data_IF_600242476702
#
_entry.id   IF_600242476702
#
_cell.length_a   1.000
_cell.length_b   1.000
_cell.length_c   1.000
_cell.angle_alpha   90.00
_cell.angle_beta   90.00
_cell.angle_gamma   90.00
#
_symmetry.space_group_name_H-M   'P 1'
#
loop_
_entity.id
_entity.type
_entity.pdbx_description
1 polymer ?
#
# COMPACT_ATOMS: atom_id res chain seq x y z
N UNK A 1 34.97 14.36 -41.88
CA UNK A 1 35.27 14.38 -40.43
C UNK A 1 34.08 14.69 -39.54
N UNK A 2 33.29 15.47 -39.55
CA UNK A 2 32.06 15.61 -39.29
C UNK A 2 31.16 14.81 -38.78
N UNK A 3 31.00 13.63 -39.83
CA UNK A 3 30.40 12.43 -39.42
C UNK A 3 30.84 11.34 -38.13
N UNK A 4 32.05 11.29 -37.63
CA UNK A 4 32.70 10.82 -36.63
C UNK A 4 32.44 11.25 -35.44
N UNK A 5 32.50 12.19 -35.32
CA UNK A 5 31.96 13.38 -34.49
C UNK A 5 30.86 13.23 -33.59
N UNK A 6 29.67 12.89 -34.91
CA UNK A 6 28.47 13.11 -34.39
C UNK A 6 28.19 11.67 -33.79
N UNK A 7 28.51 9.90 -33.94
CA UNK A 7 28.40 9.19 -33.58
C UNK A 7 29.40 8.66 -32.44
N UNK A 8 30.12 9.56 -32.42
CA UNK A 8 30.78 9.46 -31.13
C UNK A 8 29.96 10.08 -29.79
N UNK A 9 29.36 11.24 -30.24
CA UNK A 9 28.31 12.16 -29.20
C UNK A 9 27.19 11.33 -28.92
N UNK A 10 26.71 10.64 -30.17
CA UNK A 10 25.88 9.78 -29.73
C UNK A 10 25.81 7.86 -29.13
N UNK A 11 27.08 7.83 -29.33
CA UNK A 11 27.60 6.54 -28.36
C UNK A 11 27.74 6.65 -27.15
N UNK A 12 28.61 8.41 -26.61
CA UNK A 12 28.87 8.82 -25.52
C UNK A 12 27.46 9.12 -24.74
N UNK A 13 26.45 10.06 -25.42
CA UNK A 13 25.15 9.96 -24.94
C UNK A 13 24.45 8.84 -24.66
N UNK A 14 24.51 7.77 -25.22
CA UNK A 14 23.43 6.24 -25.30
C UNK A 14 24.68 6.20 -23.88
N UNK A 15 25.46 6.15 -23.73
CA UNK A 15 26.77 5.48 -22.67
C UNK A 15 26.08 6.35 -21.36
N UNK A 16 26.09 7.57 -21.67
CA UNK A 16 25.50 8.35 -20.32
C UNK A 16 24.01 8.07 -19.88
N UNK A 17 23.25 8.08 -21.14
CA UNK A 17 21.64 7.56 -20.29
C UNK A 17 21.90 6.02 -19.71
N UNK A 18 22.39 4.90 -20.44
CA UNK A 18 22.10 4.20 -20.14
C UNK A 18 22.42 3.91 -18.67
N UNK A 19 23.85 4.30 -18.21
CA UNK A 19 24.31 4.62 -16.46
C UNK A 19 23.46 5.13 -16.00
N UNK A 20 22.82 6.41 -16.29
CA UNK A 20 22.05 7.21 -15.77
C UNK A 20 20.55 6.30 -15.40
N UNK A 21 19.95 5.36 -16.19
CA UNK A 21 18.71 4.60 -16.15
C UNK A 21 19.15 3.83 -15.37
N UNK A 22 20.63 2.63 -15.48
CA UNK A 22 20.87 1.94 -13.90
C UNK A 22 20.96 2.44 -13.17
N UNK A 23 21.45 3.71 -12.45
CA UNK A 23 21.15 3.99 -11.59
C UNK A 23 20.09 4.30 -11.15
N UNK A 24 19.43 4.66 -12.21
CA UNK A 24 17.48 4.73 -11.35
C UNK A 24 17.30 3.57 -10.83
N UNK A 25 17.30 2.39 -11.91
CA UNK A 25 16.93 0.56 -11.43
C UNK A 25 17.77 0.27 -10.48
N UNK A 26 18.89 0.40 -10.23
CA UNK A 26 19.55 -0.02 -8.91
C UNK A 26 18.94 0.75 -7.73
N UNK A 27 18.82 2.01 -7.44
CA UNK A 27 17.41 3.03 -6.91
C UNK A 27 16.54 2.35 -6.48
N UNK A 28 15.71 2.12 -7.64
CA UNK A 28 14.47 1.43 -7.13
C UNK A 28 14.34 0.29 -6.69
N UNK A 29 15.34 -0.48 -6.93
CA UNK A 29 15.45 -2.06 -6.51
C UNK A 29 15.93 -2.23 -5.17
N UNK A 30 16.76 -0.84 -4.27
CA UNK A 30 17.47 -1.09 -3.17
C UNK A 30 15.57 -0.41 -2.39
N UNK A 31 15.05 0.57 -2.73
CA UNK A 31 14.01 1.03 -2.44
C UNK A 31 13.00 0.22 -1.83
N UNK A 32 12.66 -0.76 -3.05
CA UNK A 32 11.86 -1.98 -2.99
C UNK A 32 12.17 -2.76 -1.99
N UNK A 33 13.31 -3.54 -1.52
CA UNK A 33 14.05 -4.25 -0.99
C UNK A 33 13.04 -3.91 0.33
N UNK A 34 14.05 -2.01 0.77
CA UNK A 34 13.88 -1.95 2.14
C UNK A 34 12.03 -1.44 2.23
N UNK A 35 11.49 -1.96 1.34
CA UNK A 35 9.81 -1.39 1.43
C UNK A 35 9.47 -2.62 1.67
N UNK A 36 9.94 -4.13 1.38
CA UNK A 36 10.12 -5.12 1.65
C UNK A 36 10.15 -5.45 3.40
N UNK A 37 11.09 -5.08 3.75
CA UNK A 37 12.04 -5.17 4.74
C UNK A 37 11.45 -4.48 5.68
N UNK A 38 11.03 -3.15 5.60
CA UNK A 38 9.75 -2.44 6.08
C UNK A 38 8.78 -3.60 6.47
N UNK A 39 8.23 -4.00 5.62
CA UNK A 39 7.01 -4.47 5.51
C UNK A 39 6.73 -5.65 6.51
N UNK A 40 7.41 -6.58 6.66
CA UNK A 40 7.65 -7.23 7.42
C UNK A 40 7.44 -7.28 8.97
N UNK A 41 7.98 -6.10 9.44
CA UNK A 41 7.64 -5.65 10.59
C UNK A 41 6.15 -4.56 10.78
N UNK A 42 5.54 -4.56 10.44
CA UNK A 42 4.65 -3.48 10.13
C UNK A 42 3.42 -3.92 10.83
N UNK A 43 2.67 -5.36 10.71
CA UNK A 43 1.61 -5.84 11.17
C UNK A 43 1.99 -6.67 12.87
N UNK A 44 3.72 -7.23 12.58
CA UNK A 44 3.96 -8.13 14.16
C UNK A 44 4.04 -7.34 15.36
N UNK A 45 4.00 -6.02 15.35
CA UNK A 45 3.89 -5.29 16.65
C UNK A 45 2.17 -5.41 17.16
N UNK A 46 1.29 -5.58 16.48
CA UNK A 46 -0.32 -5.53 16.53
C UNK A 46 -0.18 -6.91 16.49
N UNK A 47 0.29 -7.98 16.42
CA UNK A 47 -0.19 -9.45 16.20
C UNK A 47 0.07 -9.76 17.70
N UNK A 48 1.80 -9.24 18.23
CA UNK A 48 2.15 -9.57 19.56
C UNK A 48 1.29 -8.62 20.99
N UNK A 49 0.69 -7.57 20.51
CA UNK A 49 -0.39 -7.05 21.14
C UNK A 49 -1.84 -7.79 21.23
N UNK A 50 -2.30 -8.41 20.27
CA UNK A 50 -3.29 -9.65 20.35
C UNK A 50 -2.78 -10.64 21.47
N UNK A 51 -2.04 -10.85 20.63
CA UNK A 51 -1.57 -12.56 21.65
C UNK A 51 -1.58 -12.13 23.20
N UNK A 52 -0.35 -11.09 23.44
CA UNK A 52 -0.56 -11.05 24.59
C UNK A 52 -1.31 -10.58 25.59
N UNK A 53 -2.68 -9.81 24.90
CA UNK A 53 -3.50 -9.39 25.89
C UNK A 53 -5.07 -10.05 25.72
N UNK A 54 -4.54 -11.61 25.00
CA UNK A 54 -5.20 -11.89 24.71
C UNK A 54 -6.71 -11.60 24.21
N UNK A 55 -6.61 -10.48 23.78
CA UNK A 55 -8.00 -9.41 22.99
C UNK A 55 -7.90 -9.12 21.68
N UNK A 56 -9.08 -9.38 21.19
CA UNK A 56 -9.18 -8.48 19.80
C UNK A 56 -9.85 -7.00 20.29
N UNK A 57 -10.10 -6.63 21.07
CA UNK A 57 -11.22 -5.32 21.51
C UNK A 57 -10.23 -4.17 21.17
N UNK A 58 -11.27 -3.08 20.39
CA UNK A 58 -10.89 -2.09 19.58
C UNK A 58 -10.26 -2.10 18.37
N UNK A 59 -10.33 -3.36 17.65
CA UNK A 59 -9.54 -4.03 16.37
C UNK A 59 -11.25 -4.00 15.71
N UNK A 60 -11.08 -2.91 14.24
CA UNK A 60 -12.46 -3.37 13.67
C UNK A 60 -11.99 -4.29 12.71
N UNK A 61 -13.11 -5.81 12.38
CA UNK A 61 -13.06 -6.58 11.52
C UNK A 61 -13.29 -5.70 10.26
N UNK A 62 -14.14 -5.23 10.22
CA UNK A 62 -14.31 -4.85 8.43
C UNK A 62 -12.43 -3.88 8.25
N UNK A 63 -12.62 -3.23 9.20
CA UNK A 63 -10.98 -2.31 8.71
C UNK A 63 -10.05 -3.37 8.59
N UNK A 64 -9.86 -4.75 9.18
CA UNK A 64 -8.96 -5.19 8.49
C UNK A 64 -8.98 -5.93 7.49
N UNK A 65 -10.50 -6.43 6.96
CA UNK A 65 -11.16 -7.26 5.88
C UNK A 65 -10.78 -6.51 4.73
N UNK A 66 -11.16 -4.89 4.86
CA UNK A 66 -10.94 -3.53 3.74
C UNK A 66 -9.32 -3.55 3.48
N UNK A 67 -8.28 -3.64 4.49
CA UNK A 67 -7.25 -3.67 4.16
C UNK A 67 -6.47 -5.14 3.51
N UNK A 68 -6.99 -6.11 4.20
CA UNK A 68 -6.64 -7.35 3.12
C UNK A 68 -7.23 -7.56 1.95
N UNK A 69 -8.11 -7.08 1.55
CA UNK A 69 -8.57 -6.87 0.48
C UNK A 69 -7.83 -5.58 -0.55
N UNK A 70 -7.92 -4.68 -0.72
CA UNK A 70 -6.66 -4.01 -0.95
C UNK A 70 -5.29 -4.75 -1.62
N UNK A 71 -4.50 -5.13 -0.05
CA UNK A 71 -3.80 -5.33 -0.79
C UNK A 71 -3.37 -6.76 -1.11
N UNK A 72 -4.55 -7.42 -1.08
CA UNK A 72 -4.57 -8.90 -2.00
C UNK A 72 -4.81 -8.11 -3.33
N UNK A 73 -5.55 -7.64 -3.84
CA UNK A 73 -6.07 -7.03 -4.99
C UNK A 73 -4.57 -6.42 -5.60
N UNK A 74 -3.91 -5.81 -4.86
CA UNK A 74 -2.33 -5.09 -5.49
C UNK A 74 -1.94 -6.44 -5.82
N UNK A 75 -1.60 -7.13 -5.18
CA UNK A 75 -0.58 -8.59 -5.03
C UNK A 75 -1.00 -9.41 -6.11
N UNK A 76 -2.35 -9.72 -6.10
CA UNK A 76 -2.38 -10.66 -7.36
C UNK A 76 -2.56 -10.39 -8.50
N UNK A 77 -2.43 -8.87 -8.74
CA UNK A 77 -2.69 -8.19 -10.22
C UNK A 77 -1.46 -7.95 -10.15
N UNK A 78 -0.24 -7.43 -9.59
CA UNK A 78 1.15 -7.56 -10.02
C UNK A 78 1.46 -8.69 -10.19
N UNK A 79 1.06 -9.96 -9.58
CA UNK A 79 1.99 -11.20 -9.22
C UNK A 79 1.22 -11.93 -11.15
N UNK A 80 -0.45 -11.71 -11.63
CA UNK A 80 -0.46 -12.18 -12.60
C UNK A 80 0.12 -11.25 -13.96
N UNK A 81 0.41 -10.24 -13.76
CA UNK A 81 1.16 -8.99 -14.66
C UNK A 81 2.55 -9.61 -14.39
N UNK A 82 3.42 -10.63 -14.13
CA UNK A 82 4.64 -11.37 -13.95
C UNK A 82 5.75 -10.03 -13.14
N UNK A 83 5.06 -9.23 -12.93
CA UNK A 83 5.74 -7.86 -12.54
C UNK A 83 6.90 -8.78 -11.32
N UNK A 84 8.64 -7.72 -11.14
CA UNK A 84 8.94 -8.07 -10.60
C UNK A 84 8.66 -8.21 -9.20
N UNK A 85 9.56 -9.28 -8.32
CA UNK A 85 9.15 -9.53 -7.19
C UNK A 85 9.65 -8.27 -5.90
N UNK A 86 10.36 -7.31 -6.26
CA UNK A 86 10.39 -5.94 -5.78
C UNK A 86 9.35 -5.00 -5.89
N UNK A 87 8.60 -4.97 -6.68
CA UNK A 87 7.52 -4.22 -6.84
C UNK A 87 6.18 -4.44 -6.19
N UNK A 88 6.24 -5.77 -5.79
CA UNK A 88 4.78 -6.18 -5.23
C UNK A 88 4.81 -6.92 -4.09
N UNK A 89 6.69 -7.75 -3.41
CA UNK A 89 6.79 -8.56 -2.25
C UNK A 89 6.10 -8.17 -1.03
N UNK A 90 6.11 -6.84 -0.76
CA UNK A 90 5.80 -6.45 0.33
C UNK A 90 4.15 -6.51 0.51
N UNK A 91 3.23 -6.82 -0.36
CA UNK A 91 1.88 -7.03 -0.64
C UNK A 91 1.47 -8.50 0.47
N UNK A 92 2.81 -9.88 -0.51
CA UNK A 92 2.67 -10.66 0.16
C UNK A 92 2.63 -11.02 1.34
N UNK A 93 3.52 -10.43 2.43
CA UNK A 93 4.03 -10.42 3.29
C UNK A 93 2.85 -9.91 4.27
N UNK A 94 2.25 -8.77 3.59
CA UNK A 94 1.27 -8.58 4.45
C UNK A 94 -0.07 -8.95 4.40
N UNK A 95 -0.63 -9.44 3.38
CA UNK A 95 -1.67 -10.38 3.04
C UNK A 95 -1.19 -11.43 4.33
N UNK A 96 0.01 -11.88 4.40
CA UNK A 96 -0.71 -13.17 5.30
C UNK A 96 -0.68 -12.67 6.59
N UNK A 97 0.10 -11.43 7.13
CA UNK A 97 0.11 -10.69 8.49
C UNK A 97 -1.35 -10.27 8.54
N UNK A 98 -1.79 -9.99 8.23
CA UNK A 98 -3.35 -8.91 7.99
C UNK A 98 -4.44 -10.25 7.75
N UNK A 99 -4.30 -11.23 7.24
CA UNK A 99 -4.95 -12.42 7.79
C UNK A 99 -5.03 -13.03 8.68
N UNK A 100 -3.41 -13.48 9.26
CA UNK A 100 -3.36 -13.66 10.50
C UNK A 100 -4.13 -13.17 12.20
N UNK A 101 -4.06 -11.30 11.86
CA UNK A 101 -5.06 -10.44 12.25
C UNK A 101 -6.20 -11.22 12.61
N UNK A 102 -7.13 -11.05 11.17
CA UNK A 102 -8.23 -11.42 11.21
C UNK A 102 -8.64 -12.37 11.78
N UNK A 103 -8.03 -13.29 11.73
CA UNK A 103 -8.24 -14.62 12.34
C UNK A 103 -8.28 -14.64 13.96
N UNK A 104 -7.23 -14.19 14.58
CA UNK A 104 -6.94 -13.57 15.70
C UNK A 104 -7.97 -13.29 16.28
N UNK A 105 -8.68 -11.92 15.64
CA UNK A 105 -10.10 -11.00 15.68
C UNK A 105 -11.16 -11.83 16.04
N UNK A 106 -11.38 -12.86 14.65
CA UNK A 106 -12.51 -13.84 15.14
C UNK A 106 -12.16 -15.09 16.03
N UNK A 107 -11.12 -15.21 16.61
CA UNK A 107 -10.47 -16.53 17.37
C UNK A 107 -11.19 -15.96 18.80
N UNK A 108 -10.63 -14.48 19.35
CA UNK A 108 -10.64 -13.48 20.31
C UNK A 108 -12.45 -13.25 20.89
N UNK A 109 -13.24 -13.23 19.46
CA UNK A 109 -14.20 -13.04 19.61
C UNK A 109 -15.46 -14.14 20.06
N UNK A 110 -14.69 -15.66 19.85
CA UNK A 110 -15.31 -16.89 20.95
C UNK A 110 -15.58 -17.08 19.30
N UNK A 111 -15.21 -16.80 17.82
CA UNK A 111 -15.65 -17.52 17.04
C UNK A 111 -14.51 -18.52 16.39
N UNK A 112 -14.03 -19.29 16.62
CA UNK A 112 -12.97 -20.19 16.34
C UNK A 112 -13.19 -20.84 14.90
N UNK A 113 -14.53 -21.40 14.86
CA UNK A 113 -14.98 -21.89 13.89
C UNK A 113 -15.16 -21.41 12.28
N UNK A 114 -15.52 -20.03 12.93
CA UNK A 114 -15.39 -18.48 11.27
C UNK A 114 -14.18 -18.18 11.13
N UNK A 115 -13.42 -18.29 12.26
CA UNK A 115 -11.86 -17.95 12.19
C UNK A 115 -10.85 -18.97 11.01
N UNK A 116 -11.23 -20.14 11.54
CA UNK A 116 -10.85 -21.19 10.55
C UNK A 116 -11.27 -21.60 9.07
N UNK A 117 -12.82 -21.29 9.44
CA UNK A 117 -13.52 -21.01 7.49
C UNK A 117 -13.23 -20.03 6.88
N UNK A 118 -12.82 -18.56 7.32
CA UNK A 118 -12.19 -17.46 7.32
C UNK A 118 -11.12 -17.93 6.79
N UNK A 119 -9.72 -18.29 7.18
CA UNK A 119 -8.52 -18.79 6.63
C UNK A 119 -8.96 -19.91 5.52
N UNK A 120 -9.06 -20.50 5.47
CA UNK A 120 -9.50 -21.64 4.49
C UNK A 120 -10.09 -21.29 3.09
N UNK A 121 -11.28 -20.53 3.10
CA UNK A 121 -11.64 -19.86 2.30
C UNK A 121 -10.78 -18.31 1.52
N UNK A 122 -9.97 -17.55 2.64
CA UNK A 122 -9.14 -16.87 1.88
C UNK A 122 -8.15 -17.70 1.60
N UNK A 123 -7.63 -18.39 2.08
CA UNK A 123 -6.49 -19.19 0.81
C UNK A 123 -6.49 -19.62 -0.32
N UNK A 124 -7.97 -20.48 -0.37
CA UNK A 124 -8.36 -21.02 -1.22
C UNK A 124 -9.00 -19.64 -2.66
N UNK A 125 -9.20 -18.76 -1.94
CA UNK A 125 -9.67 -17.52 -2.83
C UNK A 125 -8.10 -17.12 -3.47
N UNK A 126 -7.19 -16.82 -2.55
CA UNK A 126 -5.79 -16.09 -3.10
C UNK A 126 -5.26 -17.12 -4.17
N UNK A 127 -5.36 -18.44 -3.84
CA UNK A 127 -4.42 -19.20 -5.09
C UNK A 127 -5.38 -19.54 -6.10
N UNK A 128 -6.84 -19.35 -6.20
CA UNK A 128 -7.64 -19.05 -7.46
C UNK A 128 -7.17 -18.25 -7.89
N UNK A 129 -7.01 -16.47 -7.23
CA UNK A 129 -6.99 -15.57 -7.69
C UNK A 129 -5.28 -15.49 -8.45
N UNK A 130 -3.87 -15.95 -7.66
CA UNK A 130 -3.47 -16.35 -8.71
C UNK A 130 -2.66 -17.89 -9.45
N UNK A 131 -3.81 -18.38 -9.66
CA UNK A 131 -3.42 -19.20 -10.90
C UNK A 131 -3.87 -18.32 -12.26
N UNK A 132 -3.29 -19.20 -12.81
CA UNK A 132 -3.79 -19.28 -14.40
C UNK A 132 -5.15 -19.13 -14.72
N UNK A 133 -6.16 -19.41 -14.07
CA UNK A 133 -7.17 -19.28 -13.94
C UNK A 133 -8.34 -18.06 -13.90
N UNK A 134 -7.81 -17.13 -13.33
CA UNK A 134 -8.22 -16.04 -12.63
C UNK A 134 -7.93 -14.98 -13.92
N UNK A 135 -9.05 -14.40 -14.42
CA UNK A 135 -9.16 -13.82 -15.57
C UNK A 135 -8.68 -12.53 -15.46
N UNK A 136 -7.95 -11.52 -16.13
CA UNK A 136 -6.95 -10.34 -16.27
C UNK A 136 -8.55 -9.25 -16.01
N UNK A 137 -8.99 -9.40 -16.62
CA UNK A 137 -10.28 -7.92 -16.45
C UNK A 137 -10.74 -8.27 -14.69
N UNK A 138 -10.85 -9.31 -14.38
CA UNK A 138 -11.43 -9.51 -13.06
C UNK A 138 -10.27 -8.80 -12.04
N UNK A 139 -8.95 -9.18 -12.39
CA UNK A 139 -8.20 -8.69 -11.42
C UNK A 139 -7.72 -7.17 -11.40
N UNK A 140 -7.67 -6.64 -13.04
CA UNK A 140 -7.71 -5.33 -13.10
C UNK A 140 -9.04 -4.47 -12.10
N UNK A 141 -9.69 -4.55 -12.52
CA UNK A 141 -11.23 -4.43 -11.56
C UNK A 141 -11.09 -4.48 -10.07
N UNK A 142 -10.01 -5.67 -9.31
CA UNK A 142 -10.23 -5.37 -7.52
C UNK A 142 -8.81 -4.58 -8.20
N UNK A 143 -8.05 -4.44 -8.53
CA UNK A 143 -6.79 -3.31 -8.16
C UNK A 143 -7.67 -2.00 -8.53
N UNK A 144 -7.68 -1.62 -10.12
CA UNK A 144 -8.41 -0.46 -10.03
C UNK A 144 -9.54 -0.26 -8.58
N UNK A 145 -10.33 -0.60 -8.13
CA UNK A 145 -11.06 -0.31 -7.45
C UNK A 145 -10.55 0.20 -6.10
N UNK A 146 -9.13 -0.01 -5.54
CA UNK A 146 -7.94 0.12 -4.90
C UNK A 146 -8.43 1.78 -4.55
N UNK A 147 -8.58 2.32 -6.23
CA UNK A 147 -8.45 4.03 -6.17
C UNK A 147 -9.69 4.30 -5.38
N UNK A 148 -10.98 4.08 -5.83
CA UNK A 148 -12.05 5.10 -5.51
C UNK A 148 -12.41 4.92 -3.55
N UNK A 149 -11.84 3.07 -3.56
CA UNK A 149 -11.92 3.35 -1.53
C UNK A 149 -10.95 4.18 -1.18
N UNK A 150 -9.59 4.30 -1.59
CA UNK A 150 -8.69 5.29 -1.19
C UNK A 150 -9.11 6.40 -0.88
N UNK A 151 -9.41 7.20 -2.11
CA UNK A 151 -10.29 8.46 -2.54
C UNK A 151 -11.28 9.11 -1.69
N UNK A 152 -12.15 7.71 -1.44
CA UNK A 152 -13.25 8.03 -0.39
C UNK A 152 -13.27 7.91 0.97
N UNK A 153 -12.34 6.83 0.96
CA UNK A 153 -11.73 6.99 2.60
C UNK A 153 -10.97 8.19 3.26
N UNK A 154 -10.29 8.56 2.42
CA UNK A 154 -9.76 9.91 2.63
C UNK A 154 -10.29 11.15 3.02
N UNK A 155 -11.43 11.17 2.10
CA UNK A 155 -12.33 12.27 1.66
C UNK A 155 -13.14 11.99 2.98
N UNK A 156 -13.84 11.01 3.48
CA UNK A 156 -14.79 11.31 5.19
C UNK A 156 -13.36 11.73 6.16
N UNK A 157 -12.21 11.02 6.07
CA UNK A 157 -11.36 11.36 6.76
C UNK A 157 -10.59 13.12 6.70
N UNK A 158 -10.90 13.54 5.87
CA UNK A 158 -10.41 14.99 5.20
C UNK A 158 -11.97 16.08 6.29
N UNK A 159 -13.09 15.60 5.83
CA UNK A 159 -14.46 16.33 6.28
C UNK A 159 -14.25 16.25 7.86
N UNK A 160 -13.92 14.84 8.35
CA UNK A 160 -13.89 15.00 9.62
C UNK A 160 -13.21 15.82 9.89
N UNK A 161 -11.68 16.11 10.17
CA UNK A 161 -10.75 17.03 10.56
C UNK A 161 -11.45 18.50 10.21
N UNK A 162 -11.86 18.68 8.90
CA UNK A 162 -12.44 20.27 9.00
C UNK A 162 -13.81 19.88 10.17
N UNK A 163 -14.75 19.26 9.86
CA UNK A 163 -15.64 19.54 10.82
C UNK A 163 -15.35 19.48 12.30
N UNK A 164 -14.57 18.89 12.84
CA UNK A 164 -13.69 18.88 14.29
C UNK A 164 -12.85 20.73 14.10
N UNK A 165 -12.24 20.98 12.92
CA UNK A 165 -11.42 21.98 13.02
C UNK A 165 -10.29 21.38 13.85
N UNK A 166 -9.48 19.64 13.45
CA UNK A 166 -8.54 19.67 14.12
C UNK A 166 -8.33 18.39 13.36
N UNK A 167 -7.27 17.75 13.62
CA UNK A 167 -6.96 16.27 13.09
C UNK A 167 -6.91 15.61 14.43
N UNK A 168 -7.26 15.95 15.90
CA UNK A 168 -7.54 14.89 16.70
C UNK A 168 -6.11 14.21 17.46
N UNK A 169 -6.28 12.99 16.62
CA UNK A 169 -5.30 11.73 17.45
C UNK A 169 -4.21 11.03 16.49
N UNK A 170 -4.52 11.86 14.76
CA UNK A 170 -3.74 11.76 13.71
C UNK A 170 -2.24 11.41 14.08
N UNK A 171 -1.07 10.56 14.05
CA UNK A 171 -0.21 10.24 14.27
C UNK A 171 0.37 11.39 12.75
N UNK A 172 1.06 11.84 13.12
CA UNK A 172 1.50 13.20 12.02
C UNK A 172 2.83 12.34 11.45
N UNK A 173 3.24 11.47 12.00
CA UNK A 173 4.57 10.55 11.34
C UNK A 173 4.23 9.62 10.87
N UNK A 174 2.92 9.01 11.08
CA UNK A 174 1.78 7.94 10.25
C UNK A 174 1.87 8.52 8.83
N UNK A 175 1.31 9.87 9.34
CA UNK A 175 0.25 10.17 7.52
C UNK A 175 1.84 10.67 6.88
N UNK A 176 3.07 11.15 7.48
CA UNK A 176 4.37 11.37 6.71
C UNK A 176 4.64 9.81 5.97
N UNK A 177 4.61 9.15 7.14
CA UNK A 177 5.07 8.05 6.25
C UNK A 177 4.84 7.32 5.40
N UNK A 178 3.33 7.47 5.22
CA UNK A 178 2.07 6.90 3.76
C UNK A 178 2.78 7.82 2.68
N UNK A 179 2.47 9.09 3.23
CA UNK A 179 2.67 10.00 2.09
C UNK A 179 3.95 9.92 1.44
N UNK A 180 4.90 10.03 2.08
CA UNK A 180 6.58 9.89 1.52
C UNK A 180 6.58 8.01 0.93
N UNK A 181 5.86 7.08 1.59
CA UNK A 181 6.08 5.41 1.35
C UNK A 181 5.14 5.76 -0.13
N UNK A 182 4.23 6.25 -0.51
CA UNK A 182 3.26 5.97 -1.77
C UNK A 182 3.94 7.23 -2.72
N UNK A 183 4.81 8.26 -2.14
CA UNK A 183 5.71 9.25 -3.77
C UNK A 183 6.96 8.06 -3.87
N UNK A 184 7.39 7.33 -2.88
CA UNK A 184 8.53 5.72 -3.02
C UNK A 184 8.02 4.81 -4.50
N UNK A 185 6.74 4.55 -4.03
CA UNK A 185 6.11 3.24 -4.62
C UNK A 185 5.71 4.01 -6.16
N UNK A 186 5.87 5.43 -6.55
CA UNK A 186 5.45 5.82 -7.48
C UNK A 186 6.82 5.70 -8.89
N UNK A 187 7.81 6.13 -7.92
CA UNK A 187 9.18 5.94 -8.25
C UNK A 187 9.65 4.75 -8.92
N UNK A 188 9.52 3.21 -8.04
CA UNK A 188 9.42 2.05 -8.06
C UNK A 188 8.65 1.57 -9.09
N UNK A 189 7.48 1.49 -9.14
CA UNK A 189 6.38 1.36 -10.04
C UNK A 189 6.81 1.91 -11.50
N UNK A 190 6.79 3.04 -11.84
CA UNK A 190 7.43 3.51 -13.00
C UNK A 190 9.11 2.71 -13.58
N UNK A 191 10.00 2.51 -12.81
CA UNK A 191 11.22 2.02 -13.29
C UNK A 191 10.78 0.32 -13.11
N UNK A 192 10.00 -0.21 -12.19
CA UNK A 192 9.99 -1.45 -12.58
C UNK A 192 8.46 -2.32 -12.78
N UNK A 193 7.27 -2.04 -13.56
CA UNK A 193 6.45 -2.23 -13.60
C UNK A 193 6.23 -1.56 -15.08
N UNK A 194 6.07 -0.20 -15.30
CA UNK A 194 5.78 0.70 -16.26
C UNK A 194 4.13 0.74 -15.86
N UNK A 195 3.55 0.50 -15.46
CA UNK A 195 1.81 -0.11 -15.47
C UNK A 195 1.11 1.26 -15.19
N UNK A 196 0.50 1.81 -15.69
CA UNK A 196 -0.17 3.13 -15.88
C UNK A 196 -1.25 2.48 -14.89
N UNK A 197 -1.86 1.38 -14.24
CA UNK A 197 -3.03 1.27 -13.58
C UNK A 197 -2.10 1.40 -11.96
N UNK A 198 -1.12 0.46 -11.67
CA UNK A 198 -0.15 0.69 -10.13
C UNK A 198 0.01 2.12 -10.10
N UNK A 199 1.20 2.71 -11.21
CA UNK A 199 0.98 3.67 -10.72
C UNK A 199 -0.08 5.29 -10.74
N UNK A 200 -0.98 5.04 -11.44
CA UNK A 200 -2.11 5.47 -10.90
C UNK A 200 -2.85 5.57 -9.78
N UNK A 201 -2.96 4.50 -9.06
CA UNK A 201 -3.29 4.09 -7.73
C UNK A 201 -1.91 4.45 -6.49
N UNK A 202 -0.59 4.66 -7.00
CA UNK A 202 0.31 5.28 -5.84
C UNK A 202 0.24 6.78 -6.12
N UNK A 203 -0.11 6.82 -7.33
CA UNK A 203 -0.49 9.12 -7.38
C UNK A 203 -1.89 8.93 -6.58
N UNK A 204 -2.76 8.46 -6.91
CA UNK A 204 -3.83 8.95 -5.91
C UNK A 204 -3.81 8.61 -4.56
N UNK A 205 -3.46 7.73 -3.73
CA UNK A 205 -2.71 7.36 -2.54
C UNK A 205 -1.83 8.50 -1.90
N UNK A 206 -0.59 8.99 -3.07
CA UNK A 206 -0.01 10.29 -2.46
C UNK A 206 -0.81 11.47 -2.44
N UNK A 207 -1.76 11.58 -4.00
CA UNK A 207 -2.52 12.69 -3.22
C UNK A 207 -3.41 12.44 -1.87
N UNK A 208 -4.14 11.78 -2.03
CA UNK A 208 -5.08 11.29 -0.56
C UNK A 208 -4.09 12.03 0.40
N UNK A 209 -3.18 11.12 0.45
CA UNK A 209 -1.83 10.94 1.93
C UNK A 209 -1.63 12.39 2.28
N UNK A 210 -1.30 13.06 1.00
CA UNK A 210 -0.82 14.80 1.00
C UNK A 210 -2.00 15.89 1.33
N UNK A 211 -3.43 15.62 0.81
CA UNK A 211 -4.18 16.29 1.53
C UNK A 211 -4.69 16.03 3.48
N UNK A 212 -4.23 14.90 3.48
CA UNK A 212 -4.30 14.03 5.04
C UNK A 212 -3.44 15.26 5.99
N UNK A 213 -1.93 14.94 4.87
CA UNK A 213 -0.78 15.60 5.72
C UNK A 213 -0.81 17.11 5.78
N UNK A 214 -1.40 17.54 4.80
CA UNK A 214 -1.45 19.17 4.66
C UNK A 214 -2.32 19.78 5.73
N UNK A 215 -3.84 18.77 6.20
CA UNK A 215 -4.45 19.37 7.34
C UNK A 215 -3.84 19.16 8.71
N UNK A 216 -2.75 18.41 8.55
CA UNK A 216 -1.94 18.06 10.24
C UNK A 216 -1.78 19.67 10.07
N UNK A 217 -0.71 19.50 8.98
CA UNK A 217 0.07 20.79 9.48
C UNK A 217 -0.80 22.35 9.56
N UNK A 218 -1.93 22.54 8.57
CA UNK A 218 -2.79 23.33 8.96
C UNK A 218 -3.23 23.70 10.44
N UNK A 219 -4.01 22.56 10.78
CA UNK A 219 -4.50 22.56 12.49
C UNK A 219 -3.58 22.29 13.35
N UNK A 220 -2.20 22.13 13.26
CA UNK A 220 -0.73 22.10 14.35
C UNK A 220 -1.08 22.92 15.78
N UNK A 221 -1.67 24.29 15.52
CA UNK A 221 -1.89 25.11 16.73
C UNK A 221 -3.15 24.92 16.80
N UNK A 222 -4.37 24.67 16.28
CA UNK A 222 -5.69 24.61 16.06
C UNK A 222 -6.16 24.33 17.78
N UNK A 223 -7.49 24.93 18.37
CA UNK A 223 -7.36 24.29 19.67
C UNK A 223 -8.77 23.85 19.30
N UNK A 224 -9.13 22.38 20.03
CA UNK A 224 -9.88 21.95 19.85
C UNK A 224 -11.38 22.80 19.74
N UNK A 225 -12.32 22.39 18.87
CA UNK A 225 -13.78 23.09 18.89
C UNK A 225 -14.59 22.05 20.08
N UNK A 226 -15.21 22.83 21.18
CA UNK A 226 -16.29 21.83 21.90
C UNK A 226 -16.42 21.29 21.22
N UNK A 227 -17.21 20.12 21.95
CA UNK A 227 -18.29 19.32 21.36
C UNK A 227 -19.40 19.99 21.71
N UNK A 228 -20.60 19.90 20.44
CA UNK A 228 -22.18 20.60 21.22
C UNK A 228 -22.38 19.31 20.94
N UNK A 229 -23.34 19.22 22.57
CA UNK A 229 -24.27 18.05 22.70
C UNK A 229 -25.68 18.68 21.96
#
# INVERSE_FOLDING_TARGET
MSHMSMNLLHVLALGLTTVADCMKLVLSKCLGFVIILGSVMVKIPQLVKIINNQSAQGISLMAVLCELFAVSATTVYSFAKSFPFSSYGEGLFLVIQTSLIAFCVLFYNGNLQGGLGFLAVYIGLMVFLMSSMAPMPLLSLLQSSNIPIAIISKLIQAVTNVRNGGTGQLSVVTVFLLFAGSIARIFTSIQETGDSLVVATYVVSTACNGLIFAQILYYWNAKPKPKSE
#
